data_IF_198447998738
#
_entry.id   IF_198447998738
#
_cell.length_a   1.000
_cell.length_b   1.000
_cell.length_c   1.000
_cell.angle_alpha   90.00
_cell.angle_beta   90.00
_cell.angle_gamma   90.00
#
_symmetry.space_group_name_H-M   'P 1'
#
loop_
_entity.id
_entity.type
_entity.pdbx_description
1 polymer ?
#
# COMPACT_ATOMS: atom_id res chain seq x y z
N UNK A 1 -17.27 -9.66 -3.38
CA UNK A 1 -16.41 -8.72 -3.25
C UNK A 1 -15.85 -8.02 -1.84
N UNK A 2 -14.99 -9.02 -1.29
CA UNK A 2 -14.60 -9.11 0.05
C UNK A 2 -12.78 -9.67 -0.25
N UNK A 3 -12.11 -9.86 -1.99
CA UNK A 3 -10.47 -9.66 -1.83
C UNK A 3 -9.97 -9.00 -1.49
N UNK A 4 -10.46 -7.94 -1.92
CA UNK A 4 -8.73 -6.46 -2.25
C UNK A 4 -8.24 -6.25 -1.14
N UNK A 5 -8.53 -5.95 -0.47
CA UNK A 5 -8.04 -5.59 1.10
C UNK A 5 -7.35 -6.93 2.10
N UNK A 6 -7.62 -8.14 1.96
CA UNK A 6 -7.02 -9.48 2.16
C UNK A 6 -6.15 -9.75 1.10
N UNK A 7 -5.93 -9.11 -0.18
CA UNK A 7 -5.12 -9.32 -1.21
C UNK A 7 -3.74 -8.20 -0.48
N UNK A 8 -4.23 -7.04 0.10
CA UNK A 8 -3.05 -6.22 0.22
C UNK A 8 -2.23 -5.72 0.62
N UNK A 9 -3.18 -6.96 2.26
CA UNK A 9 -2.83 -7.58 3.93
C UNK A 9 -1.41 -8.27 3.55
N UNK A 10 -1.65 -9.58 2.78
CA UNK A 10 -0.91 -10.32 2.20
C UNK A 10 0.24 -9.67 1.59
N UNK A 11 0.42 -8.99 0.73
CA UNK A 11 1.26 -8.43 -0.35
C UNK A 11 2.29 -7.28 0.95
N UNK A 12 1.54 -7.13 1.93
CA UNK A 12 2.32 -5.74 2.69
C UNK A 12 2.81 -7.14 3.72
N UNK A 13 2.11 -7.83 4.08
CA UNK A 13 3.02 -8.45 4.55
C UNK A 13 4.54 -9.33 4.07
N UNK A 14 4.18 -9.88 3.11
CA UNK A 14 5.54 -10.47 1.79
C UNK A 14 6.52 -9.17 1.70
N UNK A 15 5.98 -8.07 1.81
CA UNK A 15 7.19 -6.97 1.40
C UNK A 15 7.61 -6.92 2.97
N UNK A 16 7.38 -6.67 3.96
CA UNK A 16 7.52 -6.90 4.99
C UNK A 16 8.54 -8.24 5.66
N UNK A 17 8.46 -9.14 5.59
CA UNK A 17 9.16 -10.17 5.71
C UNK A 17 10.39 -10.31 4.92
N UNK A 18 10.75 -9.65 4.03
CA UNK A 18 12.12 -9.49 3.02
C UNK A 18 12.89 -8.00 3.21
N UNK A 19 14.01 -8.33 3.14
CA UNK A 19 14.98 -7.21 3.33
C UNK A 19 15.43 -6.40 1.97
N UNK A 20 15.26 -7.64 1.14
CA UNK A 20 16.02 -7.09 -0.34
C UNK A 20 14.95 -6.08 -1.04
N UNK A 21 15.78 -4.77 -1.44
CA UNK A 21 15.06 -3.79 -2.43
C UNK A 21 14.03 -4.64 -3.35
N UNK A 22 15.14 -5.11 -4.61
CA UNK A 22 14.17 -5.48 -5.90
C UNK A 22 13.20 -6.83 -5.56
N UNK A 23 13.23 -7.48 -4.85
CA UNK A 23 12.21 -8.31 -3.89
C UNK A 23 11.11 -7.38 -3.59
N UNK A 24 10.89 -6.14 -2.70
CA UNK A 24 9.90 -5.76 -2.10
C UNK A 24 9.54 -4.92 -3.68
N UNK A 25 10.04 -4.09 -4.82
CA UNK A 25 9.83 -3.77 -6.05
C UNK A 25 9.04 -4.48 -6.51
N UNK A 26 9.77 -6.25 -6.96
CA UNK A 26 9.04 -6.82 -7.57
C UNK A 26 7.48 -7.32 -7.16
N UNK A 27 7.23 -7.67 -5.79
CA UNK A 27 6.28 -7.91 -4.86
C UNK A 27 4.99 -6.75 -4.88
N UNK A 28 5.43 -4.93 -4.56
CA UNK A 28 4.69 -4.19 -5.03
C UNK A 28 4.30 -3.85 -6.70
N UNK A 29 5.08 -4.47 -7.57
CA UNK A 29 5.05 -4.01 -8.98
C UNK A 29 4.16 -4.71 -9.59
N UNK A 30 3.90 -6.48 -9.08
CA UNK A 30 3.14 -7.30 -9.68
C UNK A 30 1.62 -6.73 -8.72
N UNK A 31 1.41 -6.77 -7.47
CA UNK A 31 0.50 -5.92 -6.82
C UNK A 31 -0.49 -5.01 -7.85
N UNK A 32 0.40 -3.72 -8.28
CA UNK A 32 -0.31 -2.50 -8.23
C UNK A 32 -0.45 -2.37 -9.87
N UNK A 33 0.03 -3.43 -10.74
CA UNK A 33 -0.03 -3.69 -12.10
C UNK A 33 -1.55 -4.76 -12.63
N UNK A 34 -1.96 -4.98 -11.34
CA UNK A 34 -3.58 -5.64 -11.51
C UNK A 34 -4.79 -4.86 -10.96
N UNK A 35 -4.13 -3.08 -10.65
CA UNK A 35 -5.63 -2.88 -9.91
C UNK A 35 -5.79 -1.55 -11.18
N UNK A 36 -7.42 -1.23 -11.09
CA UNK A 36 -7.93 -0.09 -11.76
C UNK A 36 -6.88 1.21 -10.95
N UNK A 37 -7.32 2.35 -11.57
CA UNK A 37 -6.73 3.71 -10.80
C UNK A 37 -7.24 4.11 -9.97
N UNK A 38 -8.74 4.05 -9.58
CA UNK A 38 -9.64 4.08 -8.12
C UNK A 38 -8.46 3.47 -6.77
N UNK A 39 -8.35 2.07 -7.24
CA UNK A 39 -8.39 1.16 -6.34
C UNK A 39 -6.69 1.71 -6.04
N UNK A 40 -5.92 1.44 -7.40
CA UNK A 40 -4.13 2.13 -6.96
C UNK A 40 -4.22 3.36 -6.18
N UNK A 41 -4.67 4.27 -6.50
CA UNK A 41 -4.37 5.51 -5.96
C UNK A 41 -4.48 5.36 -4.30
N UNK A 42 -5.60 4.33 -3.70
CA UNK A 42 -6.26 3.89 -2.46
C UNK A 42 -4.82 3.12 -1.97
N UNK A 43 -4.80 1.45 -2.51
CA UNK A 43 -3.62 1.05 -2.17
C UNK A 43 -2.30 1.29 -1.95
N UNK A 44 -1.46 2.07 -2.80
CA UNK A 44 -0.51 3.04 -3.17
C UNK A 44 -0.45 3.87 -1.94
N UNK A 45 -1.46 4.66 -1.15
CA UNK A 45 -1.69 5.35 0.13
C UNK A 45 -1.17 4.51 1.29
N UNK A 46 -1.79 3.72 1.36
CA UNK A 46 -2.13 2.48 2.60
C UNK A 46 0.01 1.81 2.73
N UNK A 47 0.18 1.55 1.46
CA UNK A 47 1.41 1.16 1.50
C UNK A 47 2.54 2.36 2.17
N UNK A 48 2.33 3.29 1.22
CA UNK A 48 3.10 4.26 2.14
C UNK A 48 3.14 4.64 3.17
N UNK A 49 2.10 4.35 4.22
CA UNK A 49 1.25 4.74 5.78
C UNK A 49 0.90 6.39 6.08
N UNK A 50 1.08 7.12 4.65
CA UNK A 50 0.76 8.40 5.18
C UNK A 50 -0.55 8.64 4.37
N UNK A 51 -1.67 8.63 4.98
CA UNK A 51 -3.50 8.89 4.55
C UNK A 51 -3.11 10.18 3.52
N UNK A 52 -2.54 11.47 3.94
CA UNK A 52 -2.25 12.58 3.45
C UNK A 52 -1.29 12.86 2.26
N UNK A 53 -1.64 13.55 1.05
CA UNK A 53 -0.56 13.87 0.59
C UNK A 53 0.74 15.34 1.46
N UNK A 54 1.90 14.91 1.63
CA UNK A 54 3.09 15.95 2.13
C UNK A 54 2.68 17.34 2.00
N UNK A 55 1.78 18.06 0.97
CA UNK A 55 1.12 19.17 0.58
C UNK A 55 -0.23 19.48 1.34
N UNK A 56 -0.98 18.41 1.91
CA UNK A 56 -2.09 18.14 2.44
C UNK A 56 -1.80 18.51 4.03
N UNK A 57 -2.64 19.40 4.39
CA UNK A 57 -2.03 19.94 6.24
C UNK A 57 -3.04 19.10 6.57
N UNK A 58 -3.86 18.23 6.41
CA UNK A 58 -4.63 17.42 7.52
C UNK A 58 -3.92 16.18 8.20
N UNK A 59 -4.31 16.13 9.53
CA UNK A 59 -3.64 15.02 10.24
C UNK A 59 -4.56 13.73 10.46
N UNK A 60 -4.74 13.07 11.12
CA UNK A 60 -5.66 12.18 11.11
C UNK A 60 -6.03 12.17 12.48
N UNK A 61 -5.13 12.74 13.31
CA UNK A 61 -5.10 12.99 14.80
C UNK A 61 -5.15 11.75 15.81
N UNK A 62 -5.19 10.83 15.57
CA UNK A 62 -5.36 9.19 16.32
C UNK A 62 -3.85 9.15 16.26
N UNK A 63 -3.79 9.13 18.10
CA UNK A 63 -2.38 8.64 19.18
C UNK A 63 -2.44 7.24 18.89
N UNK A 64 -1.16 6.61 19.33
CA UNK A 64 -0.72 5.22 19.93
C UNK A 64 -1.93 4.59 21.11
#
# INVERSE_FOLDING_TARGET
MSGRFAEWVSTADAVRATTKKLEKNRLLGAYLARLDDADLVIAARLFAGAPFPRKDERVLSVGW
#
